data_IF_790391468406
#
_entry.id   IF_790391468406
#
_cell.length_a   1.000
_cell.length_b   1.000
_cell.length_c   1.000
_cell.angle_alpha   90.00
_cell.angle_beta   90.00
_cell.angle_gamma   90.00
#
_symmetry.space_group_name_H-M   'P 1'
#
loop_
_entity.id
_entity.type
_entity.pdbx_description
1 polymer ?
#
# COMPACT_ATOMS: atom_id res chain seq x y z
N UNK A 1 -15.66 16.63 4.99
CA UNK A 1 -15.75 16.61 3.96
C UNK A 1 -14.92 16.32 2.90
N UNK A 2 -13.28 16.92 2.96
CA UNK A 2 -12.57 16.75 2.09
C UNK A 2 -11.96 15.51 2.51
N UNK A 3 -11.88 14.54 3.36
CA UNK A 3 -11.52 13.38 3.26
C UNK A 3 -12.30 12.47 2.66
N UNK A 4 -13.65 12.54 2.27
CA UNK A 4 -14.67 11.76 1.39
C UNK A 4 -14.05 12.06 0.21
N UNK A 5 -14.10 13.54 -0.20
CA UNK A 5 -13.28 13.74 -1.47
C UNK A 5 -12.17 12.85 -1.99
N UNK A 6 -10.94 12.84 -1.02
CA UNK A 6 -9.81 12.30 -1.33
C UNK A 6 -10.07 10.86 -1.60
N UNK A 7 -10.89 10.32 -0.85
CA UNK A 7 -11.02 8.64 -0.45
C UNK A 7 -11.76 8.39 -1.69
N UNK A 8 -13.00 9.13 -2.48
CA UNK A 8 -13.54 9.24 -3.67
C UNK A 8 -12.88 9.03 -4.63
N UNK A 9 -11.96 10.31 -4.62
CA UNK A 9 -10.92 10.43 -5.88
C UNK A 9 -9.34 9.30 -6.12
N UNK A 10 -9.00 8.63 -4.64
CA UNK A 10 -8.28 7.41 -4.59
C UNK A 10 -8.75 6.15 -5.70
N UNK A 11 -9.86 5.99 -5.33
CA UNK A 11 -11.07 4.52 -5.35
C UNK A 11 -11.60 5.24 -6.87
N UNK A 12 -12.16 6.18 -7.29
CA UNK A 12 -12.63 6.37 -8.15
C UNK A 12 -12.49 6.71 -9.85
N UNK A 13 -11.24 7.71 -9.77
CA UNK A 13 -10.79 8.53 -10.71
C UNK A 13 -9.35 7.42 -11.72
N UNK A 14 -8.69 6.59 -11.16
CA UNK A 14 -7.82 5.88 -11.40
C UNK A 14 -7.95 4.65 -11.67
N UNK A 15 -9.07 4.27 -11.01
CA UNK A 15 -9.09 2.45 -11.25
C UNK A 15 -9.66 2.25 -12.29
N UNK A 16 -9.00 1.11 -13.18
CA UNK A 16 -9.43 0.65 -14.56
C UNK A 16 -9.45 1.67 -15.58
N UNK A 17 -8.84 2.74 -15.35
CA UNK A 17 -8.87 3.83 -16.52
C UNK A 17 -8.20 3.50 -17.38
N UNK A 18 -8.96 2.94 -18.80
CA UNK A 18 -8.56 2.63 -20.17
C UNK A 18 -8.21 4.50 -20.48
N UNK A 19 -8.84 5.57 -20.48
CA UNK A 19 -8.61 6.76 -20.84
C UNK A 19 -8.57 7.76 -19.60
N UNK A 20 -7.80 8.58 -19.89
CA UNK A 20 -6.94 9.40 -18.82
C UNK A 20 -6.70 10.71 -20.20
N UNK A 21 -7.34 11.86 -19.29
CA UNK A 21 -6.92 13.16 -20.58
C UNK A 21 -7.60 13.22 -21.88
N UNK A 22 -8.67 12.71 -21.90
CA UNK A 22 -9.06 12.11 -23.39
C UNK A 22 -8.08 10.68 -24.07
N UNK A 23 -7.22 10.30 -23.72
CA UNK A 23 -6.38 9.46 -24.57
C UNK A 23 -6.11 8.52 -24.13
N UNK A 24 -6.29 7.18 -24.81
CA UNK A 24 -6.11 5.77 -24.32
C UNK A 24 -4.70 5.52 -23.11
N UNK A 25 -4.95 5.50 -22.31
CA UNK A 25 -3.50 5.31 -21.10
C UNK A 25 -2.66 4.24 -21.45
N UNK A 26 -3.24 3.07 -22.43
CA UNK A 26 -2.04 2.23 -22.80
C UNK A 26 -1.83 1.33 -21.62
N UNK A 27 -2.11 1.43 -20.49
CA UNK A 27 -2.73 0.94 -19.22
C UNK A 27 -3.71 -0.07 -18.92
N UNK A 28 -3.45 -1.14 -18.63
CA UNK A 28 -4.92 -2.58 -17.63
C UNK A 28 -5.58 -1.68 -16.68
N UNK A 29 -4.45 -1.07 -15.36
CA UNK A 29 -5.05 -0.34 -14.32
C UNK A 29 -3.90 0.90 -14.11
N UNK A 30 -4.28 1.90 -14.74
CA UNK A 30 -3.83 3.57 -14.61
C UNK A 30 -3.17 3.57 -12.87
N UNK A 31 -4.62 3.06 -12.33
CA UNK A 31 -4.07 3.32 -10.90
C UNK A 31 -3.18 2.75 -10.40
N UNK A 32 -2.43 1.72 -11.10
CA UNK A 32 -1.07 0.92 -10.56
C UNK A 32 -0.35 1.71 -11.15
N UNK A 33 -0.42 2.43 -12.33
CA UNK A 33 0.77 3.16 -13.11
C UNK A 33 0.94 4.60 -12.06
N UNK A 34 -0.20 5.10 -11.89
CA UNK A 34 -0.05 6.35 -10.39
C UNK A 34 0.72 5.61 -9.40
N UNK A 35 0.27 4.87 -9.41
CA UNK A 35 0.95 4.19 -8.21
C UNK A 35 2.63 4.46 -7.51
N UNK A 36 3.20 3.68 -8.88
CA UNK A 36 4.39 3.16 -8.97
C UNK A 36 5.52 4.85 -9.29
N UNK A 37 4.47 5.61 -9.41
CA UNK A 37 5.74 6.80 -9.15
C UNK A 37 5.57 7.72 -7.85
N UNK A 38 5.14 7.09 -6.86
CA UNK A 38 4.74 7.29 -5.85
C UNK A 38 5.95 6.46 -4.70
N UNK A 39 6.74 7.49 -4.23
CA UNK A 39 7.38 6.73 -3.48
C UNK A 39 7.06 6.06 -1.98
N UNK A 40 6.15 6.13 -1.99
CA UNK A 40 5.32 4.76 -0.83
C UNK A 40 4.26 4.44 -1.24
N UNK A 41 4.32 3.42 -2.42
CA UNK A 41 3.82 2.85 -3.44
C UNK A 41 4.40 1.40 -3.42
N UNK A 42 3.74 0.29 -3.54
CA UNK A 42 4.11 -0.80 -4.63
C UNK A 42 5.60 -1.44 -4.17
N UNK A 43 5.46 -2.94 -4.07
CA UNK A 43 6.97 -2.58 -3.77
C UNK A 43 7.02 -4.27 -4.20
N UNK A 44 7.16 -4.64 -5.50
CA UNK A 44 7.43 -5.75 -5.73
C UNK A 44 8.85 -6.51 -5.15
N UNK A 45 9.78 -6.27 -4.43
CA UNK A 45 10.16 -6.64 -3.23
C UNK A 45 10.02 -7.65 -2.24
N UNK A 46 9.03 -6.73 -1.99
CA UNK A 46 8.16 -7.72 -0.53
C UNK A 46 7.52 -9.09 -0.88
N UNK A 47 7.06 -8.90 -2.24
CA UNK A 47 6.17 -10.32 -3.19
C UNK A 47 7.55 -11.07 -3.64
N UNK A 48 8.99 -11.08 -3.75
CA UNK A 48 9.98 -11.31 -3.79
C UNK A 48 10.58 -12.13 -2.54
N UNK A 49 10.55 -11.66 -2.15
CA UNK A 49 10.92 -12.00 -0.12
C UNK A 49 10.05 -13.33 0.48
N UNK A 50 10.54 -14.23 0.99
CA UNK A 50 9.59 -14.47 1.95
C UNK A 50 9.16 -13.61 2.96
N UNK A 51 8.39 -13.24 3.03
CA UNK A 51 7.83 -12.21 4.17
C UNK A 51 7.24 -12.77 5.02
N UNK A 52 7.64 -12.14 6.38
CA UNK A 52 7.53 -12.82 7.69
C UNK A 52 7.06 -11.53 8.81
N UNK A 53 6.91 -11.40 9.77
CA UNK A 53 6.49 -10.45 10.56
C UNK A 53 7.36 -9.42 10.81
N UNK A 54 8.35 -10.29 11.27
CA UNK A 54 9.89 -9.20 11.61
C UNK A 54 10.47 -8.33 10.57
N UNK A 55 10.29 -9.01 9.03
CA UNK A 55 10.80 -8.43 8.13
C UNK A 55 9.78 -7.21 7.58
N UNK A 56 8.48 -7.52 7.38
CA UNK A 56 7.68 -6.68 8.00
C UNK A 56 7.56 -5.29 8.74
N UNK A 57 7.87 -5.87 9.44
CA UNK A 57 8.21 -4.61 11.29
C UNK A 57 9.67 -4.33 10.49
N UNK A 58 10.57 -4.33 10.31
CA UNK A 58 11.30 -4.22 10.03
C UNK A 58 11.43 -2.98 8.42
N UNK A 59 11.13 -3.75 7.60
CA UNK A 59 10.15 -2.42 6.66
C UNK A 59 9.97 -1.44 6.98
N UNK A 60 8.29 -1.83 7.87
CA UNK A 60 7.74 -0.67 8.38
C UNK A 60 8.56 0.39 9.16
N UNK A 61 10.09 0.18 9.52
CA UNK A 61 10.44 0.98 10.45
C UNK A 61 11.50 1.60 9.53
N UNK A 62 12.26 1.22 8.57
CA UNK A 62 12.88 2.00 7.56
C UNK A 62 12.35 2.94 6.49
N UNK A 63 10.85 2.83 6.60
CA UNK A 63 9.58 3.57 5.51
C UNK A 63 9.77 4.87 6.00
N UNK A 64 10.01 5.84 5.36
CA UNK A 64 9.80 7.13 5.05
C UNK A 64 8.65 7.95 5.54
N UNK A 65 8.73 8.58 6.73
CA UNK A 65 7.71 9.34 7.21
C UNK A 65 7.01 9.95 6.18
N UNK A 66 5.64 10.06 6.03
CA UNK A 66 5.01 11.00 5.49
C UNK A 66 4.45 12.20 6.39
N UNK A 67 4.23 12.26 7.37
CA UNK A 67 4.14 13.20 8.92
C UNK A 67 3.78 12.70 10.14
N UNK A 68 4.28 13.37 10.82
CA UNK A 68 3.97 13.40 12.13
C UNK A 68 3.22 14.33 12.71
N UNK A 69 2.58 14.14 13.80
CA UNK A 69 0.80 15.12 14.46
C UNK A 69 1.96 15.55 15.46
N UNK A 70 1.78 16.84 15.66
CA UNK A 70 2.45 17.19 17.01
C UNK A 70 1.35 18.72 17.45
N UNK A 71 0.98 18.70 18.44
CA UNK A 71 0.45 20.14 19.11
C UNK A 71 -0.42 20.40 18.20
N UNK A 72 -1.27 19.33 17.57
CA UNK A 72 -2.74 19.39 16.53
C UNK A 72 -2.18 20.09 15.16
N UNK A 73 -1.11 19.77 14.85
CA UNK A 73 -0.46 20.55 13.64
C UNK A 73 0.13 18.98 12.58
N UNK A 74 0.43 19.19 11.99
CA UNK A 74 1.37 17.84 10.84
C UNK A 74 2.41 18.33 10.70
N UNK A 75 3.19 17.73 10.48
CA UNK A 75 4.86 18.23 10.20
C UNK A 75 5.34 17.45 8.79
N UNK A 76 5.79 17.35 8.15
CA UNK A 76 6.16 16.53 6.79
C UNK A 76 7.50 15.89 7.49
N UNK A 77 7.89 14.36 7.49
CA UNK A 77 8.78 13.74 7.49
C UNK A 77 9.71 14.11 6.66
N UNK A 78 9.63 14.38 5.20
CA UNK A 78 10.64 14.35 4.09
C UNK A 78 10.90 12.67 3.91
N UNK A 79 12.73 12.79 3.93
CA UNK A 79 13.60 11.67 3.82
C UNK A 79 13.52 10.94 5.19
N UNK A 80 13.02 11.49 6.45
CA UNK A 80 13.73 10.78 7.36
C UNK A 80 12.44 9.80 7.55
N UNK A 81 13.31 8.42 8.17
CA UNK A 81 12.56 7.21 8.48
C UNK A 81 11.54 7.35 9.82
N UNK A 82 10.83 6.37 10.10
CA UNK A 82 10.29 5.76 11.38
C UNK A 82 11.19 5.86 12.70
N UNK A 83 12.72 4.61 11.83
CA UNK A 83 13.46 4.45 12.73
C UNK A 83 14.41 5.93 13.17
N UNK A 84 14.59 7.08 12.18
CA UNK A 84 15.40 8.10 12.54
C UNK A 84 14.17 8.88 13.78
N UNK A 85 12.93 8.49 13.94
CA UNK A 85 12.02 9.07 15.01
C UNK A 85 11.98 8.04 16.56
N UNK A 86 12.07 7.01 15.92
CA UNK A 86 12.53 6.41 17.25
C UNK A 86 13.82 6.53 18.21
N UNK A 87 14.97 7.07 17.26
CA UNK A 87 15.90 7.17 17.63
C UNK A 87 16.80 8.62 18.52
N UNK A 88 15.37 9.53 18.02
CA UNK A 88 15.31 10.74 18.50
C UNK A 88 16.06 11.56 17.42
N UNK A 89 16.28 11.07 16.22
CA UNK A 89 16.92 11.72 15.16
C UNK A 89 16.63 12.47 14.06
N UNK A 90 14.93 12.84 14.27
CA UNK A 90 14.48 13.72 13.70
C UNK A 90 14.91 15.33 13.69
N UNK A 91 14.88 16.09 12.54
CA UNK A 91 15.07 17.52 12.51
C UNK A 91 14.77 18.49 13.31
N UNK A 92 13.57 18.43 13.23
CA UNK A 92 12.18 18.99 13.84
C UNK A 92 11.72 18.32 15.14
N UNK A 93 12.02 17.41 15.79
CA UNK A 93 11.43 16.38 17.17
C UNK A 93 12.00 15.51 17.61
N UNK A 94 12.44 16.16 18.54
CA UNK A 94 13.80 14.81 19.60
C UNK A 94 12.96 13.80 20.46
N UNK A 95 11.60 14.24 20.27
CA UNK A 95 10.66 12.83 21.08
C UNK A 95 10.71 11.90 20.88
N UNK A 96 10.48 10.59 21.48
CA UNK A 96 10.68 9.17 21.13
C UNK A 96 8.78 8.88 20.93
N UNK A 97 8.66 8.11 19.67
CA UNK A 97 6.74 8.10 19.07
C UNK A 97 6.44 7.20 19.98
N UNK A 98 5.13 7.80 20.21
CA UNK A 98 4.26 7.20 20.73
C UNK A 98 3.22 5.52 19.73
N UNK A 99 2.51 5.16 20.32
CA UNK A 99 1.78 3.78 19.54
C UNK A 99 0.60 5.01 18.43
N UNK A 100 0.27 6.07 19.01
CA UNK A 100 -0.42 7.22 18.53
C UNK A 100 0.30 7.19 16.94
N UNK A 101 1.38 7.47 16.82
CA UNK A 101 2.60 8.28 16.20
C UNK A 101 3.02 6.34 14.62
N UNK A 102 2.94 5.65 15.53
CA UNK A 102 3.01 4.27 14.75
C UNK A 102 1.73 3.69 14.24
N UNK A 103 0.50 4.22 14.97
CA UNK A 103 -0.75 3.81 14.02
C UNK A 103 -1.08 4.87 12.55
N UNK A 104 -0.11 6.16 12.91
CA UNK A 104 -0.40 7.24 12.17
C UNK A 104 0.61 6.72 10.91
N UNK A 105 1.53 6.31 11.10
CA UNK A 105 2.77 5.99 10.61
C UNK A 105 2.40 4.70 9.23
N UNK A 106 1.74 3.56 9.86
CA UNK A 106 1.02 2.41 10.02
C UNK A 106 0.24 2.84 8.51
N UNK A 107 -0.71 3.99 9.01
CA UNK A 107 -2.18 4.62 8.18
C UNK A 107 -1.62 5.13 6.79
N UNK A 108 -0.51 5.47 6.79
CA UNK A 108 0.09 6.42 5.44
C UNK A 108 0.99 5.25 4.69
N UNK A 109 1.60 3.82 4.91
CA UNK A 109 2.03 2.78 4.14
C UNK A 109 0.93 2.52 2.82
N UNK A 110 1.40 2.32 2.02
CA UNK A 110 0.42 2.25 0.70
C UNK A 110 0.58 0.95 0.09
N UNK A 111 1.34 -0.11 0.99
CA UNK A 111 1.11 -1.27 -0.07
C UNK A 111 -0.17 -2.15 -0.28
N UNK A 112 -0.05 -3.15 -1.50
CA UNK A 112 -1.06 -3.83 -1.48
C UNK A 112 -1.69 -4.39 -0.46
N UNK A 113 -0.73 -4.82 0.27
CA UNK A 113 -1.51 -5.73 1.55
C UNK A 113 -1.02 -5.25 2.53
N UNK A 114 -1.81 -4.51 3.48
CA UNK A 114 -0.79 -3.30 4.76
C UNK A 114 -2.03 -4.38 6.28
N UNK A 115 -0.39 -4.56 7.18
CA UNK A 115 -1.06 -4.88 8.54
C UNK A 115 -1.19 -3.73 9.15
N UNK A 116 -2.33 -3.66 9.72
CA UNK A 116 -2.95 -3.09 10.65
C UNK A 116 -3.38 -3.84 11.60
N UNK A 117 -4.48 -3.77 12.63
CA UNK A 117 -4.97 -4.53 13.99
C UNK A 117 -5.77 -5.86 13.33
N UNK A 118 -5.54 -6.04 11.34
CA UNK A 118 -6.07 -6.43 10.44
C UNK A 118 -5.39 -6.75 9.31
N UNK A 119 -5.47 -7.55 7.97
CA UNK A 119 -4.40 -7.25 6.97
C UNK A 119 -5.57 -6.39 6.14
N UNK A 120 -5.41 -5.85 5.40
CA UNK A 120 -5.94 -4.93 4.32
C UNK A 120 -5.72 -4.87 3.59
N UNK A 121 -6.20 -5.75 2.29
CA UNK A 121 -5.83 -6.00 1.20
C UNK A 121 -6.64 -4.66 -0.16
N UNK A 122 -5.66 -3.84 -0.68
CA UNK A 122 -5.91 -2.83 -0.93
C UNK A 122 -5.69 -3.13 -2.61
N UNK A 123 -5.55 -4.01 -3.36
CA UNK A 123 -4.97 -4.21 -4.94
C UNK A 123 -6.46 -4.24 -5.66
N UNK A 124 -7.58 -4.64 -5.49
CA UNK A 124 -8.99 -4.13 -6.00
C UNK A 124 -8.67 -2.98 -6.20
N UNK A 125 -8.97 -3.04 -7.66
CA UNK A 125 -9.96 -1.83 -8.38
C UNK A 125 -11.34 -1.84 -8.10
N UNK A 126 -11.61 -0.26 -8.66
CA UNK A 126 -13.76 -0.14 -8.66
C UNK A 126 -14.10 -1.26 -9.40
N UNK A 127 -15.48 -1.33 -9.34
CA UNK A 127 -15.89 -2.03 -10.03
C UNK A 127 -17.33 -1.41 -9.87
N UNK A 128 -18.28 -2.07 -10.69
CA UNK A 128 -19.68 -1.97 -11.42
C UNK A 128 -20.07 -2.41 -9.73
N UNK A 129 -21.63 -2.02 -9.14
CA UNK A 129 -22.68 -2.57 -8.33
C UNK A 129 -22.31 -3.98 -8.14
N UNK A 130 -22.69 -4.35 -9.47
CA UNK A 130 -23.30 -5.92 -9.34
C UNK A 130 -21.43 -7.05 -9.45
N UNK A 131 -20.70 -6.38 -9.14
CA UNK A 131 -19.11 -7.17 -9.16
C UNK A 131 -18.65 -6.89 -7.87
N UNK A 132 -19.73 -6.13 -6.76
CA UNK A 132 -18.18 -5.11 -5.41
C UNK A 132 -18.37 -6.64 -4.76
N UNK A 133 -19.17 -7.63 -4.71
CA UNK A 133 -18.83 -8.64 -3.67
C UNK A 133 -17.37 -9.63 -4.31
N UNK A 134 -17.56 -9.81 -5.73
CA UNK A 134 -16.50 -10.02 -6.43
C UNK A 134 -15.19 -10.34 -5.88
N UNK A 135 -14.24 -8.97 -5.30
CA UNK A 135 -13.15 -8.88 -5.03
C UNK A 135 -13.23 -9.67 -3.45
N UNK A 136 -14.14 -9.64 -2.77
CA UNK A 136 -13.85 -9.87 -1.24
C UNK A 136 -14.49 -11.41 -1.02
N UNK A 137 -15.25 -11.98 -2.13
CA UNK A 137 -15.29 -13.57 -2.20
C UNK A 137 -14.04 -14.00 -2.63
N UNK A 138 -13.44 -13.32 -3.55
CA UNK A 138 -11.98 -14.20 -4.28
C UNK A 138 -10.75 -14.00 -3.55
N UNK A 139 -10.38 -12.63 -2.02
CA UNK A 139 -9.84 -13.10 -1.64
C UNK A 139 -9.98 -14.28 -0.20
N UNK A 140 -11.66 -14.29 -0.07
CA UNK A 140 -12.12 -14.97 0.87
C UNK A 140 -11.42 -16.32 0.56
N UNK A 141 -12.01 -17.35 -0.94
CA UNK A 141 -11.78 -17.98 -1.24
C UNK A 141 -10.26 -18.57 -1.44
N UNK A 142 -9.63 -17.83 -1.98
CA UNK A 142 -7.86 -17.54 -1.27
C UNK A 142 -7.15 -18.25 -0.20
N UNK A 143 -8.19 -17.04 0.79
CA UNK A 143 -7.11 -17.40 2.41
C UNK A 143 -7.64 -18.22 2.84
N UNK A 144 -9.24 -18.31 3.19
CA UNK A 144 -10.08 -19.55 3.95
C UNK A 144 -10.31 -20.30 3.07
N UNK A 145 -10.55 -20.80 1.59
CA UNK A 145 -10.90 -21.91 0.91
C UNK A 145 -9.58 -22.61 0.89
N UNK A 146 -8.12 -22.81 0.23
CA UNK A 146 -7.73 -23.79 0.30
C UNK A 146 -6.12 -22.65 0.41
N UNK A 147 -5.37 -22.08 1.05
CA UNK A 147 -4.19 -21.45 1.39
C UNK A 147 -3.35 -22.26 0.62
N UNK A 148 -2.72 -23.73 1.06
CA UNK A 148 -1.59 -23.95 0.67
C UNK A 148 -1.53 -24.65 -0.61
N UNK A 149 -2.80 -24.78 -1.26
CA UNK A 149 -2.77 -24.58 -3.03
C UNK A 149 -2.44 -23.47 -3.76
N UNK A 150 -3.45 -22.49 -3.02
CA UNK A 150 -3.04 -21.16 -3.61
C UNK A 150 -1.58 -20.79 -3.33
N UNK A 151 -0.97 -21.21 -2.23
CA UNK A 151 0.74 -20.71 -1.87
C UNK A 151 1.78 -21.42 -3.03
N UNK A 152 1.30 -22.74 -3.04
CA UNK A 152 1.82 -23.84 -4.16
C UNK A 152 1.84 -23.01 -5.39
N UNK A 153 0.48 -22.68 -6.02
CA UNK A 153 0.69 -21.92 -7.45
C UNK A 153 1.36 -20.66 -7.53
N UNK A 154 0.87 -19.98 -6.92
CA UNK A 154 1.86 -18.56 -6.49
C UNK A 154 3.40 -18.89 -6.34
N UNK A 155 3.82 -19.83 -5.76
CA UNK A 155 5.76 -19.98 -5.95
C UNK A 155 5.89 -20.58 -7.17
N UNK A 156 5.00 -21.00 -7.68
CA UNK A 156 5.75 -21.14 -8.95
C UNK A 156 5.26 -20.47 -9.98
N UNK A 157 5.16 -19.37 -9.92
CA UNK A 157 5.72 -17.93 -10.82
C UNK A 157 6.47 -17.37 -10.88
N UNK A 158 7.19 -17.47 -12.01
CA UNK A 158 8.49 -16.69 -12.11
C UNK A 158 7.87 -15.17 -11.94
N UNK A 159 9.29 -14.89 -11.36
CA UNK A 159 9.56 -13.46 -10.50
C UNK A 159 9.50 -12.18 -11.66
N UNK A 160 10.32 -12.70 -12.78
CA UNK A 160 10.53 -11.94 -14.03
C UNK A 160 8.99 -11.34 -14.52
N UNK A 161 8.34 -12.63 -14.91
CA UNK A 161 7.18 -12.41 -15.09
C UNK A 161 6.05 -11.37 -13.96
N UNK A 162 6.33 -11.25 -13.20
CA UNK A 162 5.05 -10.63 -11.97
C UNK A 162 5.84 -9.44 -11.99
N UNK A 163 7.38 -8.60 -12.16
CA UNK A 163 7.46 -7.54 -12.27
C UNK A 163 7.46 -7.28 -13.47
N UNK A 164 7.61 -7.81 -14.91
CA UNK A 164 6.84 -7.15 -16.03
C UNK A 164 5.77 -6.74 -15.66
N UNK A 165 4.44 -8.15 -15.45
CA UNK A 165 2.97 -7.76 -15.06
C UNK A 165 2.92 -6.40 -14.31
N UNK A 166 4.05 -5.80 -13.24
CA UNK A 166 3.59 -4.88 -12.68
C UNK A 166 4.28 -3.09 -13.11
N UNK A 167 5.11 -3.43 -14.18
CA UNK A 167 5.88 -1.90 -14.94
C UNK A 167 5.21 -2.24 -16.14
N UNK A 168 4.76 -3.22 -16.69
CA UNK A 168 3.53 -2.59 -18.01
C UNK A 168 2.17 -2.49 -18.12
#
# INVERSE_FOLDING_TARGET
>A
TEVRRQRQMCIRDSANSAVYENRSSGYLSYRAKVWQNTARAGLPKIFLENMDFEKYADFIIKFPLLFIEKNNSYHYGGDQTFKDFMEGNLQFNKSIPTEKDLGLHLSTIFTEVRLKKYLEVRSIDECEWDCHCAGPAFYTGLIYGNLEESLDVIKKWDQSEILNAYYD
#
